data_IF_557389454771
#
_entry.id   IF_557389454771
#
_cell.length_a   1.000
_cell.length_b   1.000
_cell.length_c   1.000
_cell.angle_alpha   90.00
_cell.angle_beta   90.00
_cell.angle_gamma   90.00
#
_symmetry.space_group_name_H-M   'P 1'
#
loop_
_entity.id
_entity.type
_entity.pdbx_description
1 polymer ?
#
# COMPACT_ATOMS: atom_id res chain seq x y z
N UNK A 1 9.54 -3.59 -4.17
CA UNK A 1 8.13 -2.69 -5.14
C UNK A 1 7.28 -2.08 -4.31
N UNK A 2 7.52 -0.57 -3.80
CA UNK A 2 6.50 0.21 -3.15
C UNK A 2 5.54 0.72 -3.52
N UNK A 3 3.73 0.61 -3.44
CA UNK A 3 3.01 1.47 -4.20
C UNK A 3 2.66 1.72 -3.05
N UNK A 4 2.02 3.97 -3.07
CA UNK A 4 1.26 3.88 -2.30
C UNK A 4 -0.22 3.86 -2.83
N UNK A 5 -1.24 3.26 -2.48
CA UNK A 5 -2.76 3.40 -2.95
C UNK A 5 -3.55 4.34 -2.08
N UNK A 6 -3.87 5.02 -2.38
CA UNK A 6 -5.03 6.04 -1.61
C UNK A 6 -6.01 6.53 -2.56
N UNK A 7 -7.32 6.49 -1.55
CA UNK A 7 -8.52 7.35 -1.38
C UNK A 7 -7.78 8.82 -1.29
N UNK A 8 -6.99 9.57 -1.78
CA UNK A 8 -6.85 10.61 -1.49
C UNK A 8 -7.68 12.32 -1.97
N UNK A 9 -7.59 12.82 -1.08
CA UNK A 9 -8.99 14.14 -1.55
C UNK A 9 -7.78 15.15 -1.41
N UNK A 10 -6.77 14.91 -1.38
CA UNK A 10 -5.58 15.72 -0.78
C UNK A 10 -3.89 15.48 -1.93
N UNK A 11 -3.10 16.68 -1.88
CA UNK A 11 -1.75 16.05 -2.36
C UNK A 11 -1.10 15.85 -2.05
N UNK A 12 -1.27 14.11 -1.92
CA UNK A 12 0.20 12.91 -0.68
C UNK A 12 0.93 13.26 -1.67
N UNK A 13 1.45 13.85 -2.66
CA UNK A 13 2.75 13.81 -3.22
C UNK A 13 3.51 14.71 -2.36
N UNK A 14 2.80 16.41 -2.45
CA UNK A 14 3.83 16.92 -1.53
C UNK A 14 3.93 16.88 -0.12
N UNK A 15 3.37 15.34 0.90
CA UNK A 15 3.55 14.94 2.21
C UNK A 15 4.59 14.45 2.25
N UNK A 16 4.39 13.04 1.00
CA UNK A 16 5.94 12.36 0.75
C UNK A 16 7.60 13.02 0.20
N UNK A 17 7.21 14.08 -0.30
CA UNK A 17 8.27 15.05 -0.88
C UNK A 17 8.81 15.34 0.75
N UNK A 18 8.11 16.61 1.64
CA UNK A 18 8.12 17.00 2.56
C UNK A 18 8.88 16.40 3.68
N UNK A 19 8.24 14.57 4.01
CA UNK A 19 8.61 14.42 4.87
C UNK A 19 10.11 13.23 4.41
N UNK A 20 10.38 13.23 3.08
CA UNK A 20 11.90 12.93 1.96
C UNK A 20 11.26 11.03 2.16
N UNK A 21 9.96 11.03 1.74
CA UNK A 21 9.24 9.35 1.58
C UNK A 21 9.35 8.94 0.07
N UNK A 22 9.18 10.27 -0.85
CA UNK A 22 9.15 9.98 -2.22
C UNK A 22 10.23 8.87 -3.11
N UNK A 23 11.28 9.10 -2.75
CA UNK A 23 12.57 8.31 -3.24
C UNK A 23 11.80 6.53 -2.47
N UNK A 24 10.96 6.56 -1.41
CA UNK A 24 11.11 4.87 -0.97
C UNK A 24 10.00 3.87 -1.93
N UNK A 25 9.19 4.99 -2.41
CA UNK A 25 8.05 4.84 -3.22
C UNK A 25 8.16 4.46 -4.93
N UNK A 26 7.75 3.18 -5.53
CA UNK A 26 8.07 3.05 -6.66
C UNK A 26 7.37 3.94 -7.60
N UNK A 27 6.26 3.94 -6.87
CA UNK A 27 4.50 4.27 -7.76
C UNK A 27 3.49 4.77 -6.45
N UNK A 28 2.66 5.96 -7.27
CA UNK A 28 1.94 6.41 -6.28
C UNK A 28 0.69 6.62 -7.12
N UNK A 29 -0.35 5.69 -6.61
CA UNK A 29 -1.90 5.52 -7.40
C UNK A 29 -3.09 6.16 -6.31
N UNK A 30 -3.86 7.47 -7.01
CA UNK A 30 -4.61 8.30 -6.22
C UNK A 30 -5.55 8.19 -6.79
N UNK A 31 -6.77 8.03 -6.31
CA UNK A 31 -8.00 7.81 -6.70
C UNK A 31 -8.94 8.97 -8.02
N UNK A 32 -8.47 9.97 -7.35
CA UNK A 32 -8.78 11.32 -8.47
C UNK A 32 -8.24 11.34 -10.04
N UNK A 33 -6.75 10.66 -9.57
CA UNK A 33 -6.29 10.79 -10.54
C UNK A 33 -6.36 9.34 -12.00
N UNK A 34 -7.22 8.35 -11.20
CA UNK A 34 -7.32 7.46 -12.00
C UNK A 34 -8.94 7.21 -12.20
N UNK A 35 -9.60 7.79 -11.46
CA UNK A 35 -11.08 8.14 -11.42
C UNK A 35 -12.06 6.78 -10.63
N UNK A 36 -11.01 6.29 -10.12
CA UNK A 36 -12.18 5.14 -9.07
C UNK A 36 -11.38 5.16 -7.59
N UNK A 37 -12.38 4.73 -6.72
CA UNK A 37 -12.19 4.69 -5.30
C UNK A 37 -11.74 2.86 -5.18
N UNK A 38 -11.02 3.07 -4.06
CA UNK A 38 -11.28 1.15 -3.54
C UNK A 38 -12.53 1.26 -2.80
N UNK A 39 -13.21 0.29 -3.22
CA UNK A 39 -13.25 -0.82 -3.17
C UNK A 39 -13.06 -1.33 -4.51
N UNK A 40 -12.88 -0.25 -5.81
CA UNK A 40 -13.17 -0.43 -7.12
C UNK A 40 -11.62 -1.71 -7.44
N UNK A 41 -12.36 -2.89 -8.06
CA UNK A 41 -10.89 -3.70 -8.85
C UNK A 41 -9.84 -2.86 -9.56
N UNK A 42 -10.54 -1.81 -10.44
CA UNK A 42 -9.94 -0.83 -11.11
C UNK A 42 -8.75 -0.42 -10.77
N UNK A 43 -8.74 0.36 -9.36
CA UNK A 43 -7.40 1.44 -9.01
C UNK A 43 -6.19 0.37 -8.18
N UNK A 44 -6.94 -1.13 -7.89
CA UNK A 44 -6.05 -2.28 -7.70
C UNK A 44 -5.60 -2.95 -8.71
N UNK A 45 -5.98 -2.86 -9.84
CA UNK A 45 -5.22 -3.04 -10.97
C UNK A 45 -4.01 -1.98 -11.79
N UNK A 46 -4.84 -0.96 -11.59
CA UNK A 46 -3.77 0.45 -11.83
C UNK A 46 -2.30 0.48 -10.87
N UNK A 47 -2.53 -0.06 -9.65
CA UNK A 47 -1.40 0.04 -8.60
C UNK A 47 -0.30 -1.21 -9.03
N UNK A 48 -1.17 -2.28 -9.43
CA UNK A 48 -0.36 -3.63 -9.69
C UNK A 48 0.34 -3.08 -11.11
N UNK A 49 -0.50 -2.31 -12.20
CA UNK A 49 0.28 -2.24 -13.32
C UNK A 49 1.30 -1.30 -12.98
N UNK A 50 1.17 0.03 -12.52
CA UNK A 50 1.94 0.83 -12.07
C UNK A 50 3.57 0.51 -11.50
N UNK A 51 3.40 -0.63 -10.72
CA UNK A 51 4.99 -1.53 -10.17
C UNK A 51 4.84 -3.04 -11.11
N UNK A 52 4.64 -3.34 -12.01
CA UNK A 52 4.44 -4.33 -12.84
C UNK A 52 4.35 -5.65 -12.20
N UNK A 53 3.61 -5.75 -11.09
CA UNK A 53 3.24 -7.00 -10.14
C UNK A 53 2.27 -7.56 -10.65
N UNK A 54 2.57 -8.73 -10.66
CA UNK A 54 1.17 -10.16 -10.43
C UNK A 54 0.25 -9.98 -8.55
N UNK A 55 -0.69 -10.31 -9.10
CA UNK A 55 -1.58 -9.74 -7.61
C UNK A 55 -1.23 -11.15 -7.02
N UNK A 56 -0.86 -12.65 -6.85
CA UNK A 56 -0.12 -13.04 -6.02
C UNK A 56 1.44 -12.69 -5.41
N UNK A 57 2.03 -11.97 -5.96
CA UNK A 57 2.73 -11.71 -5.42
C UNK A 57 2.51 -10.52 -4.70
N UNK A 58 1.72 -9.75 -4.71
CA UNK A 58 1.41 -8.73 -4.28
C UNK A 58 1.07 -8.52 -2.52
N UNK A 59 1.18 -8.00 -1.68
CA UNK A 59 0.98 -7.79 -0.23
C UNK A 59 -0.01 -6.17 0.01
N UNK A 60 -1.46 -5.89 -0.30
CA UNK A 60 -2.00 -4.87 0.33
C UNK A 60 -1.99 -5.03 1.81
N UNK A 61 -1.74 -3.42 2.48
CA UNK A 61 -1.53 -2.92 3.92
C UNK A 61 -2.69 -1.92 4.04
N UNK A 62 -3.36 -2.11 4.53
CA UNK A 62 -4.72 -0.96 5.13
C UNK A 62 -5.33 -0.61 6.22
N UNK A 63 -6.19 -0.09 7.09
CA UNK A 63 -6.90 0.23 7.62
C UNK A 63 -8.40 -0.07 7.80
N UNK A 64 -8.61 0.59 6.88
CA UNK A 64 -9.79 -0.35 5.98
C UNK A 64 -10.51 -1.34 5.71
N UNK A 65 -11.24 -2.18 6.52
CA UNK A 65 -11.55 -3.86 6.13
C UNK A 65 -12.71 -3.81 4.90
N UNK A 66 -12.98 -2.15 4.87
CA UNK A 66 -14.12 -2.30 3.68
C UNK A 66 -13.17 -1.98 2.40
N UNK A 67 -12.16 -0.92 2.71
CA UNK A 67 -12.08 -0.39 0.81
C UNK A 67 -10.67 -0.55 0.88
N UNK A 68 -9.91 -1.76 1.84
CA UNK A 68 -8.47 -2.02 1.48
C UNK A 68 -8.42 -3.61 1.14
N UNK A 69 -9.73 -4.50 1.67
CA UNK A 69 -9.71 -6.08 1.02
C UNK A 69 -10.37 -6.01 -0.45
N UNK A 70 -10.97 -4.67 -1.23
CA UNK A 70 -11.29 -4.73 -2.79
C UNK A 70 -10.51 -5.44 -3.43
N UNK A 71 -9.21 -5.55 -3.62
CA UNK A 71 -7.78 -6.15 -3.99
C UNK A 71 -8.10 -7.88 -3.75
N UNK A 72 -8.42 -8.30 -2.84
CA UNK A 72 -8.89 -10.05 -2.79
C UNK A 72 -10.01 -10.20 -4.12
N UNK A 73 -10.62 -9.34 -4.59
CA UNK A 73 -11.28 -10.22 -5.79
C UNK A 73 -10.48 -10.45 -7.26
N UNK A 74 -8.87 -9.63 -7.07
CA UNK A 74 -7.75 -9.91 -8.03
C UNK A 74 -6.59 -10.98 -7.64
N UNK A 75 -7.18 -11.78 -6.45
CA UNK A 75 -6.02 -12.34 -5.97
C UNK A 75 -4.91 -11.86 -4.61
N UNK A 76 -5.41 -10.47 -4.38
CA UNK A 76 -4.17 -9.98 -3.89
C UNK A 76 -4.56 -10.03 -2.11
N UNK A 77 -3.27 -10.63 -1.62
CA UNK A 77 -3.43 -10.81 -0.11
C UNK A 77 -3.44 -9.67 0.65
N UNK A 78 -4.36 -9.18 1.83
CA UNK A 78 -4.77 -8.03 2.08
C UNK A 78 -4.30 -8.30 4.16
N UNK A 79 -3.45 -7.22 4.20
CA UNK A 79 -3.29 -7.20 5.87
C UNK A 79 -3.96 -6.16 6.64
N UNK A 80 -4.77 -6.17 7.14
CA UNK A 80 -5.88 -4.97 7.72
C UNK A 80 -4.70 -4.61 9.22
N UNK A 81 -4.34 -3.59 9.55
CA UNK A 81 -3.49 -2.98 10.53
C UNK A 81 -4.86 -2.29 11.08
N UNK A 82 -5.06 -2.15 12.17
CA UNK A 82 -6.45 -1.76 13.42
C UNK A 82 -5.49 -0.11 13.58
N UNK A 83 -6.78 0.84 13.34
CA UNK A 83 -6.10 2.38 13.62
C UNK A 83 -5.55 2.21 15.55
N UNK A 84 -4.25 2.50 15.24
CA UNK A 84 -3.50 3.01 16.92
C UNK A 84 -3.11 4.10 17.05
N UNK A 85 -2.89 4.42 18.16
CA UNK A 85 -2.52 5.84 18.63
C UNK A 85 -0.93 5.55 19.17
N UNK A 86 -0.25 6.81 18.86
CA UNK A 86 1.29 6.87 19.16
C UNK A 86 1.70 6.63 18.03
N UNK A 87 3.38 5.91 18.47
CA UNK A 87 4.24 6.22 17.09
C UNK A 87 4.61 4.61 16.35
N UNK A 88 3.93 3.51 17.08
CA UNK A 88 3.64 2.69 17.00
C UNK A 88 2.52 1.66 15.86
N UNK A 89 2.54 1.54 15.17
CA UNK A 89 1.60 1.29 13.94
C UNK A 89 1.80 -0.65 13.53
N UNK A 90 2.64 -1.08 14.17
CA UNK A 90 2.56 -2.54 13.62
C UNK A 90 3.39 -2.53 12.75
N UNK A 91 3.70 -2.06 11.97
CA UNK A 91 4.88 -1.86 10.92
C UNK A 91 6.09 -3.86 10.95
N UNK A 92 5.99 -4.04 12.08
CA UNK A 92 7.01 -5.29 12.12
C UNK A 92 6.23 -6.39 11.66
N UNK A 93 5.10 -6.27 11.55
CA UNK A 93 4.18 -7.48 11.14
C UNK A 93 4.34 -7.52 9.46
N UNK A 94 4.09 -6.12 8.62
CA UNK A 94 4.45 -6.06 7.25
C UNK A 94 6.08 -6.81 7.09
N UNK A 95 6.86 -6.50 7.50
CA UNK A 95 8.19 -7.31 7.35
C UNK A 95 8.51 -8.08 7.45
N UNK A 96 7.57 -8.71 8.58
CA UNK A 96 7.86 -10.37 8.73
C UNK A 96 7.16 -11.30 7.69
N UNK A 97 6.39 -10.44 6.62
CA UNK A 97 5.47 -11.20 5.55
C UNK A 97 6.15 -10.85 4.36
N UNK A 98 6.69 -10.26 4.62
CA UNK A 98 7.63 -9.98 2.88
C UNK A 98 9.07 -10.37 3.02
N UNK A 99 9.58 -11.24 4.38
CA UNK A 99 10.67 -12.39 4.23
C UNK A 99 12.08 -11.35 4.12
N UNK A 100 11.74 -10.31 5.20
CA UNK A 100 12.46 -9.28 5.74
C UNK A 100 13.15 -9.37 6.95
N UNK A 101 13.70 -10.87 7.38
CA UNK A 101 14.50 -11.18 8.47
C UNK A 101 15.39 -10.28 7.82
N UNK A 102 15.89 -9.54 8.98
CA UNK A 102 16.94 -9.37 9.57
C UNK A 102 18.01 -10.36 9.67
N UNK A 103 19.04 -10.26 8.65
CA UNK A 103 20.13 -10.75 9.08
C UNK A 103 21.21 -10.33 9.75
N UNK A 104 21.04 -10.59 11.19
CA UNK A 104 22.00 -9.83 12.30
C UNK A 104 23.25 -9.72 12.06
N UNK A 105 24.06 -8.55 11.07
CA UNK A 105 25.41 -8.81 10.68
C UNK A 105 26.36 -9.24 12.26
N UNK A 106 26.72 -10.50 12.08
CA UNK A 106 27.96 -10.71 13.18
C UNK A 106 28.68 -10.12 13.12
#
# INVERSE_FOLDING_TARGET
RICLLSNAGVPIRTVLDREGLSPLVDAVVLSYEVGFVKPDLRIFQAALDAIECSADEALMVGDSGRDDSGGAGLGIRTLILPRTTGPVHGLGAVLALTGSSHQTLS
#
